data_IF_715613660448
#
_entry.id   IF_715613660448
#
_cell.length_a   1.000
_cell.length_b   1.000
_cell.length_c   1.000
_cell.angle_alpha   90.00
_cell.angle_beta   90.00
_cell.angle_gamma   90.00
#
_symmetry.space_group_name_H-M   'P 1'
#
loop_
_entity.id
_entity.type
_entity.pdbx_description
1 polymer ?
#
# COMPACT_ATOMS: atom_id res chain seq x y z
N UNK A 1 16.47 7.11 -4.96
CA UNK A 1 15.92 7.99 -3.45
C UNK A 1 17.16 8.93 -3.28
N UNK A 2 18.20 8.68 -3.33
CA UNK A 2 19.54 9.17 -2.65
C UNK A 2 19.69 10.66 -3.01
N UNK A 3 20.44 10.40 -4.53
CA UNK A 3 19.83 11.24 -5.55
C UNK A 3 19.69 12.59 -5.52
N UNK A 4 18.05 12.34 -5.21
CA UNK A 4 17.17 13.54 -5.53
C UNK A 4 17.21 14.44 -3.95
N UNK A 5 17.12 13.59 -3.12
CA UNK A 5 17.21 14.22 -1.71
C UNK A 5 18.53 15.44 -1.24
N UNK A 6 20.23 14.65 -2.62
CA UNK A 6 21.15 15.33 -2.35
C UNK A 6 20.89 16.70 -2.97
N UNK A 7 20.33 17.00 -4.18
CA UNK A 7 19.84 17.81 -5.24
C UNK A 7 18.86 18.98 -4.32
N UNK A 8 18.35 18.29 -3.47
CA UNK A 8 16.96 19.34 -2.84
C UNK A 8 17.84 19.57 -1.01
N UNK A 9 18.62 19.03 -0.44
CA UNK A 9 19.28 19.70 0.45
C UNK A 9 19.53 21.13 0.33
N UNK A 10 20.40 21.58 -0.28
CA UNK A 10 20.78 23.11 -0.68
C UNK A 10 19.29 23.96 -0.74
N UNK A 11 18.59 23.59 -0.99
CA UNK A 11 17.54 23.92 -1.58
C UNK A 11 17.04 24.70 -0.05
N UNK A 12 16.63 23.20 0.79
CA UNK A 12 15.94 23.03 2.34
C UNK A 12 16.71 23.39 3.57
N UNK A 13 18.50 23.79 2.92
CA UNK A 13 18.53 24.01 4.34
C UNK A 13 18.99 22.95 5.11
N UNK A 14 19.09 21.59 4.60
CA UNK A 14 19.06 20.61 5.66
C UNK A 14 19.91 19.13 4.86
N UNK A 15 20.12 18.49 6.02
CA UNK A 15 21.37 17.62 5.66
C UNK A 15 20.31 16.65 4.31
N UNK A 16 20.70 16.19 3.07
CA UNK A 16 20.61 14.91 2.26
C UNK A 16 20.03 13.85 2.74
N UNK A 17 20.48 13.13 3.77
CA UNK A 17 19.87 12.09 4.50
C UNK A 17 18.75 12.37 5.82
N UNK A 18 18.57 13.50 6.53
CA UNK A 18 17.30 13.96 7.41
C UNK A 18 16.05 13.59 5.60
N UNK A 19 16.52 14.71 4.34
CA UNK A 19 15.23 14.18 3.32
C UNK A 19 14.88 13.44 3.08
N UNK A 20 16.24 12.27 2.87
CA UNK A 20 15.81 11.14 2.37
C UNK A 20 14.80 10.08 3.27
N UNK A 21 15.58 10.16 4.44
CA UNK A 21 14.41 9.18 5.42
C UNK A 21 13.33 10.06 5.55
N UNK A 22 12.60 11.34 5.54
CA UNK A 22 11.39 11.19 5.19
C UNK A 22 10.47 11.06 3.71
N UNK A 23 11.22 10.88 2.74
CA UNK A 23 11.45 10.21 1.29
C UNK A 23 10.43 9.20 1.60
N UNK A 24 11.83 8.26 2.07
CA UNK A 24 11.60 6.93 2.18
C UNK A 24 10.20 6.78 2.91
N UNK A 25 9.97 7.38 3.95
CA UNK A 25 8.28 7.28 5.08
C UNK A 25 7.51 6.98 3.84
N UNK A 26 7.50 8.65 2.95
CA UNK A 26 6.25 8.60 1.63
C UNK A 26 6.44 6.73 0.54
N UNK A 27 7.57 6.83 0.79
CA UNK A 27 8.26 5.86 -0.84
C UNK A 27 6.97 4.56 -0.54
N UNK A 28 7.43 4.21 1.03
CA UNK A 28 7.58 2.50 1.92
C UNK A 28 5.80 2.23 1.26
N UNK A 29 4.66 3.32 0.50
CA UNK A 29 3.53 2.68 0.15
C UNK A 29 3.85 2.40 -1.12
N UNK A 30 4.87 2.89 -1.82
CA UNK A 30 4.84 2.49 -3.00
C UNK A 30 5.67 0.85 -3.66
N UNK A 31 6.67 0.71 -2.12
CA UNK A 31 6.94 -0.77 -2.46
C UNK A 31 6.31 -1.83 -2.83
N UNK A 32 5.15 -1.57 -2.39
CA UNK A 32 4.64 -3.09 -1.88
C UNK A 32 3.66 -2.78 -3.07
N UNK A 33 3.35 -2.33 -3.80
CA UNK A 33 2.73 -2.11 -5.36
C UNK A 33 2.92 -3.66 -6.25
N UNK A 34 4.74 -3.81 -6.40
CA UNK A 34 5.05 -4.49 -7.26
C UNK A 34 4.53 -6.28 -6.63
N UNK A 35 4.92 -6.03 -5.13
CA UNK A 35 4.32 -7.59 -4.83
C UNK A 35 2.43 -7.65 -4.80
N UNK A 36 2.09 -6.48 -5.11
CA UNK A 36 0.54 -6.74 -5.16
C UNK A 36 0.33 -7.95 -6.35
N UNK A 37 1.19 -6.75 -7.53
CA UNK A 37 0.59 -7.15 -9.16
C UNK A 37 1.30 -8.55 -9.24
N UNK A 38 2.53 -9.24 -8.19
CA UNK A 38 2.93 -10.90 -8.56
C UNK A 38 1.79 -11.71 -8.20
N UNK A 39 1.16 -11.26 -6.65
CA UNK A 39 0.24 -12.05 -6.32
C UNK A 39 -0.92 -12.22 -6.54
N UNK A 40 -1.55 -10.75 -7.46
CA UNK A 40 -3.14 -10.97 -8.38
C UNK A 40 -2.79 -10.40 -9.65
N UNK A 41 -1.75 -11.40 -11.05
CA UNK A 41 -1.93 -11.00 -12.02
C UNK A 41 -2.91 -10.03 -12.59
N UNK A 42 -4.50 -9.95 -12.11
CA UNK A 42 -5.49 -9.02 -12.72
C UNK A 42 -5.44 -7.50 -12.71
N UNK A 43 -4.32 -7.23 -11.94
CA UNK A 43 -4.17 -5.75 -11.92
C UNK A 43 -3.24 -5.26 -12.83
N UNK A 44 -2.37 -6.13 -13.40
CA UNK A 44 -1.88 -5.75 -14.89
C UNK A 44 -2.62 -6.30 -15.89
N UNK A 45 -4.01 -6.05 -15.71
CA UNK A 45 -4.90 -6.93 -17.04
C UNK A 45 -4.79 -7.75 -17.96
N UNK A 46 -4.12 -8.93 -16.74
CA UNK A 46 -3.52 -10.29 -17.33
C UNK A 46 -4.31 -11.00 -16.62
N UNK A 47 -4.00 -12.28 -16.72
CA UNK A 47 -5.22 -13.99 -16.83
C UNK A 47 -6.39 -13.47 -15.60
N UNK A 48 -7.56 -14.09 -16.52
CA UNK A 48 -8.70 -13.78 -15.70
C UNK A 48 -8.41 -14.87 -14.75
N UNK A 49 -8.25 -14.36 -12.78
CA UNK A 49 -8.64 -15.41 -12.32
C UNK A 49 -9.61 -16.63 -11.55
N UNK A 50 -9.86 -17.00 -10.71
CA UNK A 50 -11.29 -17.72 -10.59
C UNK A 50 -12.16 -16.97 -10.35
N UNK A 51 -12.25 -15.47 -10.09
CA UNK A 51 -13.03 -14.51 -9.43
C UNK A 51 -14.06 -14.22 -11.10
N UNK A 52 -12.81 -13.80 -12.24
CA UNK A 52 -13.85 -13.62 -13.45
C UNK A 52 -14.39 -14.90 -13.54
N UNK A 53 -14.18 -15.72 -13.69
CA UNK A 53 -14.79 -17.03 -14.48
C UNK A 53 -15.82 -17.21 -13.81
N UNK A 54 -16.42 -16.70 -12.03
CA UNK A 54 -17.88 -16.65 -11.52
C UNK A 54 -18.34 -15.14 -12.23
N UNK A 55 -17.78 -14.09 -12.09
CA UNK A 55 -18.57 -12.78 -12.07
C UNK A 55 -18.16 -12.01 -13.41
N UNK A 56 -17.14 -12.17 -14.18
CA UNK A 56 -16.86 -11.65 -14.65
C UNK A 56 -15.68 -10.73 -14.76
N UNK A 57 -15.06 -10.62 -15.94
CA UNK A 57 -13.20 -10.00 -15.68
C UNK A 57 -13.47 -8.34 -15.36
N UNK A 58 -14.80 -7.40 -15.85
CA UNK A 58 -14.41 -6.49 -15.67
C UNK A 58 -14.34 -6.22 -14.14
N UNK A 59 -15.03 -7.17 -13.19
CA UNK A 59 -15.84 -7.09 -11.63
C UNK A 59 -14.60 -7.67 -10.59
N UNK A 60 -14.00 -8.12 -11.53
CA UNK A 60 -12.47 -8.46 -11.11
C UNK A 60 -11.38 -7.74 -10.83
N UNK A 61 -11.37 -7.00 -12.17
CA UNK A 61 -10.31 -5.78 -11.94
C UNK A 61 -10.72 -4.49 -11.28
N UNK A 62 -12.19 -4.06 -10.64
CA UNK A 62 -12.55 -3.02 -10.06
C UNK A 62 -12.39 -3.64 -8.71
N UNK A 63 -12.72 -4.72 -8.15
CA UNK A 63 -12.45 -5.13 -7.15
C UNK A 63 -10.47 -5.32 -6.66
N UNK A 64 -9.88 -5.76 -7.43
CA UNK A 64 -8.37 -5.40 -7.01
C UNK A 64 -8.10 -4.13 -7.23
N UNK A 65 -8.45 -3.15 -7.85
CA UNK A 65 -8.02 -1.76 -8.22
C UNK A 65 -8.34 -1.36 -6.81
N UNK A 66 -10.17 -1.71 -6.21
CA UNK A 66 -10.34 -1.15 -5.12
C UNK A 66 -9.54 -1.76 -3.78
N UNK A 67 -9.03 -2.65 -3.85
CA UNK A 67 -8.40 -3.55 -2.73
C UNK A 67 -6.74 -3.14 -2.84
N UNK A 68 -6.38 -2.69 -4.20
CA UNK A 68 -5.06 -1.70 -4.00
C UNK A 68 -5.23 -0.33 -3.51
N UNK A 69 -5.65 -0.11 -3.76
CA UNK A 69 -5.76 1.33 -3.64
C UNK A 69 -5.78 1.66 -2.11
N UNK A 70 -7.16 0.67 -1.45
CA UNK A 70 -7.41 0.25 0.28
C UNK A 70 -5.55 0.05 0.47
N UNK A 71 -5.22 -0.96 0.07
CA UNK A 71 -3.51 -1.23 0.67
C UNK A 71 -2.57 -0.01 1.02
N UNK A 72 -2.20 0.48 0.08
CA UNK A 72 -1.61 1.74 -1.16
C UNK A 72 -1.90 2.84 0.39
N UNK A 73 -3.09 3.08 0.49
CA UNK A 73 -3.37 4.40 1.70
C UNK A 73 -3.18 3.73 3.15
N UNK A 74 -3.82 2.34 3.34
CA UNK A 74 -3.16 1.71 4.81
C UNK A 74 -1.81 1.27 5.18
N UNK A 75 -0.93 1.14 4.21
CA UNK A 75 0.39 0.98 4.01
C UNK A 75 0.89 2.73 4.75
N UNK A 76 0.87 3.33 3.52
CA UNK A 76 1.08 5.20 3.64
C UNK A 76 0.68 5.51 5.05
N UNK A 77 -0.55 5.22 5.63
CA UNK A 77 -1.02 5.91 6.99
C UNK A 77 -0.21 4.84 7.97
N UNK A 78 0.35 3.82 7.73
CA UNK A 78 1.61 2.92 8.49
C UNK A 78 2.26 3.50 9.31
N UNK A 79 3.01 3.83 8.02
CA UNK A 79 4.63 4.42 7.48
C UNK A 79 4.22 6.21 8.00
N UNK A 80 3.54 6.23 8.01
CA UNK A 80 3.25 8.06 7.97
C UNK A 80 2.96 7.90 9.46
N UNK A 81 1.94 7.29 9.86
CA UNK A 81 1.54 7.39 11.49
C UNK A 81 0.46 8.57 11.49
N UNK A 82 -0.34 8.89 10.97
CA UNK A 82 -1.06 9.91 10.16
C UNK A 82 -2.30 9.60 9.00
N UNK A 83 -3.52 9.64 9.61
CA UNK A 83 -4.69 8.95 8.23
C UNK A 83 -5.57 10.26 8.29
N UNK A 84 -6.26 10.96 9.11
CA UNK A 84 -7.21 12.05 9.34
C UNK A 84 -6.54 12.69 11.25
N UNK A 85 -6.46 11.95 12.19
CA UNK A 85 -6.56 12.31 13.39
C UNK A 85 -5.25 11.62 13.80
N UNK A 86 -3.92 11.66 14.59
CA UNK A 86 -2.89 11.36 15.04
C UNK A 86 -3.15 9.89 15.12
N UNK A 87 -3.08 8.99 14.77
CA UNK A 87 -3.07 7.81 15.63
C UNK A 87 -2.32 7.23 16.11
N UNK A 88 -2.56 6.18 17.84
CA UNK A 88 -1.76 6.05 18.62
C UNK A 88 -0.76 4.41 17.74
N UNK A 89 0.05 4.67 17.98
CA UNK A 89 1.19 3.63 17.75
C UNK A 89 0.59 1.97 17.65
N UNK A 90 -0.11 1.73 18.35
CA UNK A 90 -0.95 0.30 18.42
C UNK A 90 -1.76 0.12 16.84
N UNK A 91 -3.01 1.71 17.05
CA UNK A 91 -3.38 2.23 15.58
C UNK A 91 -2.31 1.72 14.21
N UNK A 92 -1.29 1.79 14.09
CA UNK A 92 0.14 1.76 13.35
C UNK A 92 0.26 0.42 12.96
N UNK A 93 0.45 -0.35 14.30
CA UNK A 93 0.73 -1.77 13.91
C UNK A 93 -0.78 -2.37 13.80
N UNK A 94 -1.85 -1.95 13.51
CA UNK A 94 -3.45 -2.92 13.18
C UNK A 94 -3.12 -2.01 11.84
N UNK A 95 -2.72 -1.19 11.09
CA UNK A 95 -2.90 -0.61 10.18
C UNK A 95 -2.12 -1.24 8.73
N UNK A 96 -0.91 -1.04 9.35
CA UNK A 96 0.55 -2.24 9.38
C UNK A 96 0.11 -3.54 8.84
N UNK A 97 -0.79 -4.09 10.01
CA UNK A 97 -1.27 -5.89 9.64
C UNK A 97 -2.16 -5.84 8.45
N UNK A 98 -3.72 -4.83 8.80
CA UNK A 98 -4.34 -4.63 7.26
C UNK A 98 -3.65 -4.52 6.40
N UNK A 99 -2.41 -4.12 6.35
CA UNK A 99 -2.15 -3.58 4.72
C UNK A 99 -1.13 -4.58 4.33
N UNK A 100 -0.81 -5.26 5.34
CA UNK A 100 -0.10 -6.38 4.92
C UNK A 100 -1.03 -8.34 4.48
N UNK A 101 -2.01 -8.16 5.33
CA UNK A 101 -3.58 -8.97 4.79
C UNK A 101 -4.16 -8.74 3.68
N UNK A 102 -3.94 -7.69 3.37
CA UNK A 102 -4.52 -6.98 2.30
C UNK A 102 -3.59 -7.48 0.57
N UNK A 103 -2.44 -7.20 0.92
CA UNK A 103 -1.23 -7.89 0.23
C UNK A 103 -1.65 -9.23 -0.11
N UNK A 104 -1.61 -10.45 0.71
CA UNK A 104 -1.69 -11.67 0.61
C UNK A 104 -2.89 -12.35 -0.08
N UNK A 105 -2.77 -12.64 -1.22
CA UNK A 105 -3.82 -13.20 -2.23
C UNK A 105 -4.64 -14.97 -1.41
N UNK A 106 -5.20 -14.53 -0.32
CA UNK A 106 -5.77 -15.77 0.09
C UNK A 106 -7.44 -15.30 0.34
N UNK A 107 -8.01 -15.65 -0.07
CA UNK A 107 -9.29 -15.40 0.19
C UNK A 107 -10.15 -15.05 1.28
N UNK A 108 -9.56 -16.11 2.42
CA UNK A 108 -9.59 -15.98 4.23
C UNK A 108 -8.95 -14.39 4.90
N UNK A 109 -7.59 -13.87 4.41
CA UNK A 109 -6.70 -12.50 4.47
C UNK A 109 -7.67 -11.40 4.41
N UNK A 110 -8.66 -11.49 3.27
CA UNK A 110 -9.37 -10.36 2.63
C UNK A 110 -10.19 -9.93 3.02
N UNK A 111 -11.04 -11.14 4.40
CA UNK A 111 -12.18 -10.50 4.66
C UNK A 111 -11.69 -9.88 6.02
N UNK A 112 -10.92 -10.42 6.83
CA UNK A 112 -10.25 -9.75 7.98
C UNK A 112 -9.45 -8.20 7.88
N UNK A 113 -8.32 -8.39 6.65
CA UNK A 113 -7.90 -7.07 5.74
C UNK A 113 -8.99 -6.08 5.62
N UNK A 114 -10.52 -6.13 5.45
CA UNK A 114 -11.25 -5.18 5.61
C UNK A 114 -11.78 -5.11 7.07
N UNK A 115 -12.34 -6.04 7.62
CA UNK A 115 -12.55 -5.79 8.91
C UNK A 115 -11.92 -5.17 9.62
N UNK A 116 -10.02 -5.32 9.55
CA UNK A 116 -9.53 -4.50 10.40
C UNK A 116 -9.38 -2.56 9.59
N UNK A 117 -9.75 -2.95 8.23
CA UNK A 117 -9.60 -1.56 7.90
C UNK A 117 -10.29 -0.58 8.12
N UNK A 118 -12.18 -0.79 8.67
CA UNK A 118 -12.88 -0.05 9.37
C UNK A 118 -12.27 0.68 10.99
#
# INVERSE_FOLDING_TARGET
>A
VALAAFAAAPMARESGLKIGIQATKLAIAGFVVPFMAVYTPALMLQDAGPIAASFGYPVEVAYIVVKACMGIVLWGAAAVGFRARRRAWWGRLGAFAAGVLLVGALPLTDEAGWALAL
#
